data_IF_867115725251
#
_entry.id   IF_867115725251
#
_cell.length_a   1.000
_cell.length_b   1.000
_cell.length_c   1.000
_cell.angle_alpha   90.00
_cell.angle_beta   90.00
_cell.angle_gamma   90.00
#
_symmetry.space_group_name_H-M   'P 1'
#
loop_
_entity.id
_entity.type
_entity.pdbx_description
1 polymer ?
#
# COMPACT_ATOMS: atom_id res chain seq x y z
N UNK A 1 3.92 -10.10 -5.14
CA UNK A 1 5.26 -11.06 -5.01
C UNK A 1 6.43 -11.48 -6.09
N UNK A 2 5.81 -11.92 -6.82
CA UNK A 2 6.83 -12.56 -7.70
C UNK A 2 7.85 -11.95 -8.40
N UNK A 3 7.40 -10.33 -8.57
CA UNK A 3 8.26 -9.44 -8.67
C UNK A 3 9.63 -8.99 -7.79
N UNK A 4 9.47 -9.34 -6.91
CA UNK A 4 10.88 -8.85 -5.45
C UNK A 4 11.04 -9.86 -4.70
N UNK A 5 10.36 -10.89 -4.68
CA UNK A 5 10.25 -12.30 -3.54
C UNK A 5 11.37 -13.23 -3.49
N UNK A 6 12.35 -13.02 -4.80
CA UNK A 6 13.72 -13.97 -5.16
C UNK A 6 14.92 -12.83 -5.15
N UNK A 7 14.55 -11.34 -4.78
CA UNK A 7 15.73 -10.72 -4.47
C UNK A 7 16.77 -10.46 -2.84
N UNK A 8 17.88 -10.14 -2.60
CA UNK A 8 18.26 -10.66 -1.68
C UNK A 8 18.40 -9.15 -1.06
N UNK A 9 16.83 -9.03 0.35
CA UNK A 9 17.02 -7.65 0.51
C UNK A 9 16.93 -7.86 2.45
N UNK A 10 17.54 -9.24 2.66
CA UNK A 10 17.68 -9.17 3.99
C UNK A 10 16.60 -9.28 4.57
N UNK A 11 16.98 -9.25 6.22
CA UNK A 11 15.95 -8.86 7.39
C UNK A 11 16.91 -7.37 8.31
N UNK A 12 15.88 -7.23 9.23
CA UNK A 12 15.82 -5.59 10.52
C UNK A 12 15.55 -6.90 11.44
N UNK A 13 16.66 -7.09 11.94
CA UNK A 13 16.33 -7.48 13.49
C UNK A 13 15.86 -8.66 13.74
N UNK A 14 16.13 -9.99 12.45
CA UNK A 14 15.60 -11.01 12.48
C UNK A 14 14.27 -11.04 11.56
N UNK A 15 13.53 -9.94 11.45
CA UNK A 15 12.14 -9.57 10.53
C UNK A 15 12.79 -9.64 9.28
N UNK A 16 12.11 -10.52 8.22
CA UNK A 16 12.36 -10.33 7.25
C UNK A 16 11.89 -9.28 6.47
N UNK A 17 12.73 -8.73 5.31
CA UNK A 17 12.05 -7.35 4.51
C UNK A 17 11.17 -7.61 3.27
N UNK A 18 10.67 -8.58 3.33
CA UNK A 18 9.79 -9.25 2.72
C UNK A 18 9.07 -10.11 3.56
N UNK A 19 7.52 -9.61 3.72
CA UNK A 19 6.90 -10.45 4.76
C UNK A 19 5.76 -11.36 3.67
N UNK A 20 5.34 -12.83 3.25
CA UNK A 20 4.68 -12.76 2.44
C UNK A 20 2.97 -13.44 3.30
N UNK A 21 2.00 -12.76 3.14
CA UNK A 21 0.85 -13.40 4.16
C UNK A 21 0.13 -14.42 3.04
N UNK A 22 0.54 -14.40 2.01
CA UNK A 22 -0.14 -15.71 0.90
C UNK A 22 -0.52 -14.93 -0.23
N UNK A 23 -1.71 -15.87 -0.58
CA UNK A 23 -2.62 -15.56 -1.86
C UNK A 23 -3.32 -14.08 -1.64
N UNK A 24 -3.85 -13.64 -3.03
CA UNK A 24 -4.35 -12.64 -2.95
C UNK A 24 -5.53 -12.01 -1.88
N UNK A 25 -5.77 -13.37 -1.40
CA UNK A 25 -7.46 -13.32 0.10
C UNK A 25 -6.33 -13.48 1.23
N UNK A 26 -4.93 -13.54 1.28
CA UNK A 26 -4.47 -12.91 2.48
C UNK A 26 -4.27 -11.51 2.35
N UNK A 27 -4.33 -11.01 1.43
CA UNK A 27 -4.80 -9.69 1.77
C UNK A 27 -5.28 -9.07 3.23
N UNK A 28 -6.20 -10.12 3.36
CA UNK A 28 -7.15 -9.75 4.87
C UNK A 28 -6.06 -9.60 5.92
N UNK A 29 -5.18 -10.36 5.98
CA UNK A 29 -4.46 -10.73 7.13
C UNK A 29 -3.59 -9.32 6.93
N UNK A 30 -3.31 -8.26 5.73
CA UNK A 30 -2.48 -7.22 6.02
C UNK A 30 -3.26 -6.51 6.76
N UNK A 31 -4.60 -5.78 6.16
CA UNK A 31 -5.66 -5.75 6.81
C UNK A 31 -5.78 -5.53 8.12
N UNK A 32 -5.97 -6.81 8.81
CA UNK A 32 -6.22 -6.99 10.26
C UNK A 32 -4.71 -6.59 10.76
N UNK A 33 -3.66 -6.84 10.23
CA UNK A 33 -2.30 -6.63 10.73
C UNK A 33 -2.60 -4.90 11.28
N UNK A 34 -2.83 -3.91 9.67
CA UNK A 34 -3.00 -2.83 10.05
C UNK A 34 -3.79 -1.81 10.90
N UNK A 35 -5.14 -2.84 10.98
CA UNK A 35 -5.94 -2.31 12.08
C UNK A 35 -5.72 -2.66 13.71
N UNK A 36 -5.24 -3.79 13.98
CA UNK A 36 -4.37 -3.69 14.57
C UNK A 36 -3.09 -3.21 15.31
N UNK A 37 -1.89 -2.58 14.36
CA UNK A 37 -1.39 -1.75 14.69
C UNK A 37 -2.07 0.05 14.96
N UNK A 38 -3.40 0.18 14.44
CA UNK A 38 -3.98 1.07 14.63
C UNK A 38 -4.23 1.30 16.16
N UNK A 39 -4.72 -0.11 16.31
CA UNK A 39 -5.60 -0.03 17.71
C UNK A 39 -3.94 0.00 19.20
N UNK A 40 -3.04 -0.64 18.52
CA UNK A 40 -1.69 -0.39 19.58
C UNK A 40 -1.09 0.65 19.89
N UNK A 41 -1.17 1.64 18.49
CA UNK A 41 -0.11 2.91 18.81
C UNK A 41 -1.45 3.74 18.62
N UNK A 42 -2.69 3.75 19.49
CA UNK A 42 -4.09 4.47 19.94
C UNK A 42 -4.75 5.43 18.93
N UNK A 43 -4.43 5.19 17.64
CA UNK A 43 -4.48 6.03 16.31
C UNK A 43 -5.82 6.52 16.56
N UNK A 44 -6.17 7.23 15.68
CA UNK A 44 -7.57 7.53 15.68
C UNK A 44 -8.26 7.02 14.33
N UNK A 45 -7.28 7.17 13.02
CA UNK A 45 -7.25 6.80 11.59
C UNK A 45 -6.23 6.01 11.28
N UNK A 46 -6.48 4.90 10.16
CA UNK A 46 -5.80 4.33 9.76
C UNK A 46 -4.73 4.48 8.91
N UNK A 47 -5.06 5.99 8.63
CA UNK A 47 -4.07 6.22 7.31
C UNK A 47 -2.90 7.38 8.39
N UNK A 48 -3.08 7.35 9.80
CA UNK A 48 -2.03 7.56 10.60
C UNK A 48 -0.70 6.72 10.92
N UNK A 49 -0.94 5.17 9.87
CA UNK A 49 -0.10 4.37 10.58
C UNK A 49 1.24 4.71 9.14
N UNK A 50 2.50 4.44 9.65
CA UNK A 50 3.50 4.76 8.36
C UNK A 50 3.65 3.40 7.65
N UNK A 51 2.62 3.16 6.76
CA UNK A 51 2.18 2.05 5.68
C UNK A 51 2.08 2.98 4.95
N UNK A 52 2.70 2.60 3.81
CA UNK A 52 2.45 3.27 2.17
C UNK A 52 1.68 1.90 1.27
N UNK A 53 0.34 1.88 1.14
CA UNK A 53 -0.41 1.12 -0.30
C UNK A 53 0.56 1.40 -1.81
N UNK A 54 1.53 0.36 -2.14
CA UNK A 54 1.22 0.53 -4.05
C UNK A 54 0.87 -0.37 -4.52
N UNK A 55 -0.09 -0.78 -4.88
CA UNK A 55 -0.53 -2.08 -4.76
C UNK A 55 -0.70 -2.03 -6.66
N UNK A 56 -0.22 -3.37 -6.95
CA UNK A 56 -0.58 -3.66 -8.69
C UNK A 56 -1.30 -4.47 -8.49
N UNK A 57 -1.87 -4.40 -9.73
CA UNK A 57 -3.45 -5.49 -10.39
C UNK A 57 -3.13 -5.87 -11.05
N UNK A 58 -4.23 -6.81 -11.62
CA UNK A 58 -4.36 -7.21 -12.62
C UNK A 58 -5.96 -8.11 -13.01
N UNK A 59 -6.28 -8.81 -12.44
CA UNK A 59 -7.66 -9.28 -12.27
C UNK A 59 -9.06 -9.08 -11.29
N UNK A 60 -10.15 -9.61 -11.18
CA UNK A 60 -11.36 -8.66 -10.66
C UNK A 60 -11.49 -8.95 -9.26
N UNK A 61 -10.32 -10.06 -8.97
CA UNK A 61 -10.12 -10.20 -7.08
C UNK A 61 -9.21 -9.30 -6.65
N UNK A 62 -8.53 -8.72 -7.45
CA UNK A 62 -7.54 -7.36 -7.04
C UNK A 62 -8.99 -6.31 -7.01
N UNK A 63 -10.06 -6.17 -7.55
CA UNK A 63 -10.55 -5.07 -7.32
C UNK A 63 -11.48 -4.97 -6.35
N UNK A 64 -12.13 -6.48 -5.76
CA UNK A 64 -12.51 -6.95 -4.50
C UNK A 64 -11.62 -6.49 -3.08
N UNK A 65 -10.30 -6.63 -3.62
CA UNK A 65 -9.77 -6.10 -2.18
C UNK A 65 -9.38 -4.87 -2.57
N UNK A 66 -9.40 -4.04 -3.24
CA UNK A 66 -9.20 -2.91 -3.57
C UNK A 66 -10.63 -1.90 -3.01
N UNK A 67 -11.90 -2.54 -3.45
CA UNK A 67 -13.09 -2.05 -2.66
C UNK A 67 -13.03 -2.48 -1.14
N UNK A 68 -12.65 -3.85 -0.89
CA UNK A 68 -12.31 -3.85 0.97
C UNK A 68 -11.58 -2.93 2.07
N UNK A 69 -10.12 -1.98 1.15
CA UNK A 69 -9.31 -1.39 1.45
C UNK A 69 -10.24 0.47 1.06
N UNK A 70 -11.09 0.25 0.67
CA UNK A 70 -11.50 1.58 0.64
C UNK A 70 -12.87 1.41 1.53
N UNK A 71 -13.50 0.34 1.82
CA UNK A 71 -14.80 0.49 2.85
C UNK A 71 -14.06 0.27 4.16
N UNK A 72 -12.93 -0.25 4.57
CA UNK A 72 -11.68 -0.22 5.47
C UNK A 72 -11.42 1.38 5.70
N UNK A 73 -11.06 1.96 4.89
CA UNK A 73 -11.16 3.93 4.55
C UNK A 73 -9.60 3.64 4.96
N UNK A 74 -9.09 2.75 4.31
CA UNK A 74 -7.73 2.81 3.36
C UNK A 74 -7.55 4.27 2.57
N UNK A 75 -7.26 5.06 2.58
CA UNK A 75 -6.96 6.12 1.40
C UNK A 75 -5.29 6.35 0.96
N UNK A 76 -4.99 7.26 -0.07
CA UNK A 76 -3.81 7.16 -1.05
C UNK A 76 -3.38 6.44 -1.28
N UNK A 77 -4.20 4.97 -1.99
CA UNK A 77 -3.37 4.20 -2.38
C UNK A 77 -3.27 4.06 -4.04
N UNK A 78 -1.46 3.84 -3.99
CA UNK A 78 -0.63 3.72 -5.25
C UNK A 78 -1.17 2.80 -6.05
N UNK A 79 -1.80 2.58 -7.26
CA UNK A 79 -2.34 1.98 -7.99
C UNK A 79 -2.34 1.31 -9.31
N UNK A 80 -1.33 0.33 -9.48
CA UNK A 80 -0.74 0.16 -11.01
C UNK A 80 -0.57 -1.45 -12.14
N UNK A 81 -0.26 -1.71 -12.80
CA UNK A 81 0.48 -0.72 -13.60
C UNK A 81 -0.44 0.60 -14.13
N UNK A 82 -1.48 0.18 -14.42
CA UNK A 82 -2.68 1.34 -15.01
C UNK A 82 -3.81 1.60 -14.12
N UNK A 83 -4.27 2.84 -14.43
CA UNK A 83 -5.81 2.57 -13.82
C UNK A 83 -6.66 1.67 -14.57
N UNK A 84 -7.44 0.86 -13.77
CA UNK A 84 -8.95 0.06 -14.54
C UNK A 84 -9.35 0.89 -15.77
N UNK A 85 -9.75 0.43 -16.63
CA UNK A 85 -10.16 0.80 -17.41
C UNK A 85 -11.40 0.55 -17.68
N UNK A 86 -12.55 -0.12 -16.51
CA UNK A 86 -13.55 -0.39 -16.81
C UNK A 86 -14.19 1.16 -15.59
N UNK A 87 -12.92 1.85 -15.22
CA UNK A 87 -13.38 3.58 -15.00
C UNK A 87 -13.58 4.55 -16.00
N UNK A 88 -15.17 4.88 -15.65
CA UNK A 88 -15.42 5.86 -16.05
C UNK A 88 -14.86 7.38 -15.41
N UNK A 89 -14.15 8.19 -16.22
CA UNK A 89 -13.52 9.56 -15.86
C UNK A 89 -14.19 10.46 -14.76
N UNK A 90 -15.71 10.31 -14.58
CA UNK A 90 -16.81 10.42 -13.60
C UNK A 90 -16.62 9.80 -12.02
N UNK A 91 -15.90 8.53 -12.74
CA UNK A 91 -16.16 7.24 -11.48
C UNK A 91 -14.62 7.34 -10.97
N UNK A 92 -13.34 7.58 -11.80
CA UNK A 92 -12.15 7.99 -11.63
C UNK A 92 -11.93 9.29 -10.60
N UNK A 93 -12.92 10.30 -10.71
CA UNK A 93 -12.87 11.41 -10.15
C UNK A 93 -13.52 11.22 -8.75
N UNK A 94 -14.29 10.98 -8.66
CA UNK A 94 -14.83 10.42 -7.24
C UNK A 94 -13.54 9.76 -6.01
N UNK A 95 -13.08 8.60 -7.15
CA UNK A 95 -11.87 7.71 -5.95
C UNK A 95 -10.64 9.13 -6.37
N UNK A 96 -10.40 9.58 -6.66
CA UNK A 96 -9.40 10.54 -6.26
C UNK A 96 -9.78 11.40 -5.20
N UNK A 97 -11.18 12.21 -5.43
CA UNK A 97 -11.47 13.33 -4.43
C UNK A 97 -11.92 12.31 -3.02
N UNK A 98 -12.64 11.48 -2.94
CA UNK A 98 -12.81 10.75 -1.68
C UNK A 98 -11.54 10.10 -0.77
N UNK A 99 -10.83 9.18 -1.70
CA UNK A 99 -9.71 8.31 -1.09
C UNK A 99 -8.32 8.89 -1.60
N UNK A 100 -8.54 9.71 -2.75
CA UNK A 100 -6.93 9.89 -2.76
C UNK A 100 -6.31 8.36 -3.82
N UNK A 101 -7.03 8.32 -4.84
CA UNK A 101 -6.50 7.02 -5.51
C UNK A 101 -5.36 7.21 -6.31
N UNK A 102 -4.04 7.53 -6.68
CA UNK A 102 -3.74 7.86 -7.65
C UNK A 102 -2.71 6.66 -8.08
N UNK A 103 -2.48 7.09 -9.51
CA UNK A 103 -1.45 5.71 -10.25
C UNK A 103 -0.05 6.14 -9.72
N UNK A 104 1.20 5.28 -10.57
CA UNK A 104 2.38 5.21 -10.54
C UNK A 104 3.00 5.86 -11.72
N UNK A 105 3.95 6.84 -11.03
CA UNK A 105 5.06 7.56 -11.96
C UNK A 105 6.49 6.80 -12.45
N UNK A 106 7.77 7.50 -11.87
CA UNK A 106 8.57 6.78 -11.88
C UNK A 106 9.05 6.48 -10.74
N UNK A 107 9.96 5.23 -10.78
CA UNK A 107 10.13 4.90 -9.51
C UNK A 107 11.02 6.03 -8.28
N UNK A 108 11.87 6.79 -9.08
CA UNK A 108 12.58 7.46 -8.05
C UNK A 108 11.65 8.76 -7.50
N UNK A 109 10.50 9.56 -8.55
CA UNK A 109 9.48 10.47 -7.85
C UNK A 109 8.48 9.49 -7.13
N UNK A 110 7.79 8.37 -7.29
CA UNK A 110 7.17 7.80 -6.16
C UNK A 110 7.73 7.21 -4.83
N UNK A 111 9.27 6.96 -5.02
CA UNK A 111 9.89 6.41 -3.67
C UNK A 111 9.90 8.30 -2.67
N UNK A 112 10.34 9.07 -3.77
CA UNK A 112 9.73 10.67 -2.53
C UNK A 112 8.90 11.12 -2.38
N UNK A 113 7.77 10.63 -2.87
CA UNK A 113 6.55 10.78 -2.75
C UNK A 113 5.63 10.42 -1.41
N UNK A 114 6.17 8.94 -1.70
CA UNK A 114 6.10 7.82 -0.28
C UNK A 114 7.10 8.41 0.91
N UNK A 115 7.81 9.11 1.08
CA UNK A 115 9.10 9.70 2.03
C UNK A 115 9.91 8.34 2.13
N UNK A 116 10.64 7.50 0.77
CA UNK A 116 11.00 6.31 1.31
C UNK A 116 12.66 6.72 0.43
N UNK A 117 12.93 8.02 0.69
CA UNK A 117 14.20 8.58 -0.21
C UNK A 117 15.16 8.41 0.71
N UNK A 118 16.64 8.64 0.68
CA UNK A 118 17.67 8.88 1.99
C UNK A 118 17.17 9.82 2.53
N UNK A 119 17.33 10.09 3.83
CA UNK A 119 16.89 11.57 4.43
C UNK A 119 15.60 11.89 5.16
N UNK A 120 14.51 11.15 4.64
CA UNK A 120 12.91 10.96 4.94
C UNK A 120 13.03 10.15 5.91
N UNK A 121 11.59 10.80 7.05
CA UNK A 121 11.28 9.93 8.38
C UNK A 121 10.94 8.79 7.69
N UNK A 122 10.20 8.39 7.12
CA UNK A 122 10.11 6.80 7.13
C UNK A 122 11.24 5.96 6.82
N UNK A 123 12.65 6.48 6.23
CA UNK A 123 13.69 6.35 5.60
C UNK A 123 14.28 6.11 6.85
N UNK A 124 14.39 6.92 7.74
CA UNK A 124 15.16 6.78 8.63
C UNK A 124 14.79 5.89 10.01
N UNK A 125 13.47 5.88 10.22
CA UNK A 125 12.83 5.07 10.90
C UNK A 125 12.76 3.60 10.88
N UNK A 126 13.32 3.36 9.49
CA UNK A 126 13.97 2.02 9.25
C UNK A 126 14.61 1.12 9.39
N UNK A 127 16.07 2.22 9.82
CA UNK A 127 17.46 1.80 10.34
C UNK A 127 17.75 2.03 11.79
N UNK A 128 17.16 2.52 12.84
CA UNK A 128 16.64 2.60 13.84
C UNK A 128 16.44 1.39 14.50
#
# INVERSE_FOLDING_TARGET
KYKYNKLNLGDINGIPRVLDAGQCNDSYSWAVVALKLKEVFGLNDINELPIVFNIAWYEQKAVIVLLALLYLGVKNIHLGPTLPGFLSPNVAKVLVEKFGIAGITTVEEDLKKFGLYEGSALANNARA
#
